data_IF_841716328540
#
_entry.id   IF_841716328540
#
_cell.length_a   1.000
_cell.length_b   1.000
_cell.length_c   1.000
_cell.angle_alpha   90.00
_cell.angle_beta   90.00
_cell.angle_gamma   90.00
#
_symmetry.space_group_name_H-M   'P 1'
#
loop_
_entity.id
_entity.type
_entity.pdbx_description
1 polymer ?
#
# COMPACT_ATOMS: atom_id res chain seq x y z
N UNK A 1 6.33 -1.23 27.87
CA UNK A 1 5.60 -2.26 27.48
C UNK A 1 5.95 -3.62 28.26
N UNK A 2 5.12 -4.38 29.59
CA UNK A 2 6.05 -5.22 30.57
C UNK A 2 5.32 -6.40 29.56
N UNK A 3 4.04 -6.85 29.09
CA UNK A 3 3.50 -7.76 29.00
C UNK A 3 4.03 -8.76 28.01
N UNK A 4 3.75 -9.84 27.80
CA UNK A 4 4.72 -10.87 27.26
C UNK A 4 4.37 -10.52 25.35
N UNK A 5 5.09 -10.93 24.56
CA UNK A 5 5.10 -10.80 23.05
C UNK A 5 5.43 -12.13 22.52
N UNK A 6 4.75 -12.69 22.29
CA UNK A 6 5.00 -14.28 21.56
C UNK A 6 5.21 -13.54 20.27
N UNK A 7 6.13 -14.69 19.68
CA UNK A 7 6.67 -14.68 18.46
C UNK A 7 5.89 -16.19 18.34
N UNK A 8 5.27 -15.58 16.54
CA UNK A 8 4.71 -16.32 15.97
C UNK A 8 5.41 -16.76 14.56
N UNK A 9 5.07 -17.99 14.17
CA UNK A 9 6.32 -18.12 12.72
C UNK A 9 5.15 -18.71 11.37
N UNK A 10 5.58 -18.68 10.36
CA UNK A 10 5.30 -19.29 9.27
C UNK A 10 6.24 -20.67 9.07
N UNK A 11 5.97 -21.66 8.98
CA UNK A 11 6.80 -22.88 8.40
C UNK A 11 5.60 -23.72 7.46
N UNK A 12 6.87 -24.79 7.36
CA UNK A 12 6.20 -26.43 6.72
C UNK A 12 4.86 -26.56 6.78
N UNK A 13 4.49 -26.81 7.95
CA UNK A 13 3.58 -27.55 8.80
C UNK A 13 2.36 -26.50 8.91
N UNK A 14 2.57 -24.67 9.16
CA UNK A 14 1.80 -23.83 9.34
C UNK A 14 2.11 -23.29 8.09
N UNK A 15 1.96 -23.08 7.37
CA UNK A 15 2.16 -22.24 6.00
C UNK A 15 1.80 -20.53 5.68
N UNK A 16 1.97 -19.76 5.06
CA UNK A 16 1.43 -18.28 4.96
C UNK A 16 2.29 -17.72 3.82
N UNK A 17 1.39 -18.14 2.87
CA UNK A 17 2.07 -17.98 1.21
C UNK A 17 2.12 -16.59 1.17
N UNK A 18 1.00 -15.66 1.96
CA UNK A 18 1.03 -14.03 1.45
C UNK A 18 2.19 -13.38 2.19
N UNK A 19 2.61 -13.86 3.86
CA UNK A 19 3.48 -13.09 4.30
C UNK A 19 4.65 -13.68 3.61
N UNK A 20 5.06 -14.99 2.88
CA UNK A 20 5.91 -15.58 2.54
C UNK A 20 6.31 -14.47 0.95
N UNK A 21 5.27 -14.93 0.30
CA UNK A 21 5.77 -14.10 -1.36
C UNK A 21 5.74 -12.22 -1.16
N UNK A 22 4.82 -11.74 -0.03
CA UNK A 22 4.59 -10.72 0.16
C UNK A 22 6.44 -10.03 0.30
N UNK A 23 6.99 -10.64 1.37
CA UNK A 23 8.16 -10.68 1.90
C UNK A 23 8.87 -10.95 0.84
N UNK A 24 8.95 -11.56 -0.24
CA UNK A 24 9.92 -11.67 -1.66
C UNK A 24 9.86 -10.57 -2.52
N UNK A 25 8.24 -10.19 -2.12
CA UNK A 25 7.81 -8.87 -3.45
C UNK A 25 9.26 -7.53 -2.72
N UNK A 26 8.78 -7.79 -1.26
CA UNK A 26 9.85 -6.94 -0.47
C UNK A 26 11.34 -6.74 -1.02
N UNK A 27 11.79 -7.93 -0.49
CA UNK A 27 13.14 -7.80 -0.95
C UNK A 27 13.86 -7.94 -2.12
N UNK A 28 12.50 -8.37 -3.16
CA UNK A 28 13.01 -7.65 -4.56
C UNK A 28 13.19 -6.50 -5.38
N UNK A 29 12.50 -5.91 -4.52
CA UNK A 29 11.85 -4.29 -4.96
C UNK A 29 13.16 -3.42 -4.21
N UNK A 30 13.55 -3.84 -2.82
CA UNK A 30 14.76 -3.40 -2.15
C UNK A 30 15.90 -3.79 -3.06
N UNK A 31 16.33 -4.97 -3.47
CA UNK A 31 17.15 -5.18 -4.05
C UNK A 31 17.47 -4.34 -5.44
N UNK A 32 16.62 -4.08 -5.95
CA UNK A 32 16.46 -3.05 -7.00
C UNK A 32 17.25 -1.61 -6.91
N UNK A 33 16.59 -1.04 -5.77
CA UNK A 33 17.15 0.23 -5.14
C UNK A 33 18.55 0.27 -4.74
N UNK A 34 19.53 -1.09 -3.91
CA UNK A 34 20.31 -1.23 -3.57
C UNK A 34 21.60 -1.94 -4.09
N UNK A 35 21.30 -2.53 -5.24
CA UNK A 35 21.93 -2.81 -6.09
C UNK A 35 23.45 -2.28 -6.73
N UNK A 36 23.26 -1.19 -7.04
CA UNK A 36 23.93 -0.23 -7.32
C UNK A 36 24.99 0.64 -6.30
N UNK A 37 24.22 0.65 -4.96
CA UNK A 37 24.83 1.14 -3.72
C UNK A 37 26.03 0.52 -3.12
N UNK A 38 25.11 -0.81 -2.94
CA UNK A 38 25.84 -1.79 -1.79
C UNK A 38 25.27 -3.26 -2.24
N UNK A 39 26.28 -3.61 -2.98
CA UNK A 39 26.70 -4.98 -3.31
C UNK A 39 26.55 -6.15 -2.72
N UNK A 40 27.07 -6.16 -1.92
CA UNK A 40 27.26 -7.25 -0.20
C UNK A 40 25.88 -6.97 0.03
N UNK A 41 24.56 -6.36 0.36
CA UNK A 41 23.83 -6.19 0.97
C UNK A 41 22.50 -6.88 -0.24
N UNK A 42 23.01 -6.33 -0.91
CA UNK A 42 22.17 -6.84 -2.53
C UNK A 42 22.21 -8.13 -3.05
N UNK A 43 23.55 -8.66 -2.61
CA UNK A 43 24.08 -10.38 -3.16
C UNK A 43 23.03 -11.36 -1.59
N UNK A 44 22.52 -10.84 -0.53
CA UNK A 44 21.78 -11.07 0.46
C UNK A 44 20.22 -10.86 0.22
N UNK A 45 19.76 -9.87 0.00
CA UNK A 45 18.51 -9.60 -0.75
C UNK A 45 18.55 -10.66 -1.53
N UNK A 46 19.06 -10.61 -2.86
CA UNK A 46 18.93 -11.84 -3.83
C UNK A 46 18.64 -13.01 -3.42
N UNK A 47 19.43 -14.04 -2.33
CA UNK A 47 19.46 -14.81 -2.38
C UNK A 47 18.46 -14.97 -1.27
N UNK A 48 17.82 -14.45 -0.45
CA UNK A 48 16.94 -14.66 0.51
C UNK A 48 15.00 -14.34 -0.40
N UNK A 49 15.29 -13.63 -1.23
CA UNK A 49 14.11 -13.28 -2.38
C UNK A 49 13.58 -14.29 -2.97
N UNK A 50 14.76 -15.23 -3.68
CA UNK A 50 14.80 -16.89 -4.25
C UNK A 50 13.95 -17.51 -3.29
N UNK A 51 14.54 -17.89 -1.95
CA UNK A 51 14.30 -18.93 -0.63
C UNK A 51 12.72 -18.55 -0.64
N UNK A 52 12.09 -17.22 -0.21
CA UNK A 52 10.83 -16.67 0.23
C UNK A 52 10.12 -17.36 -0.56
N UNK A 53 10.45 -17.10 -2.12
CA UNK A 53 9.60 -17.15 -2.90
C UNK A 53 9.04 -19.12 -3.09
N UNK A 54 10.35 -19.33 -3.49
CA UNK A 54 10.11 -21.07 -3.59
C UNK A 54 9.56 -21.52 -1.92
N UNK A 55 9.62 -21.13 -0.60
CA UNK A 55 8.53 -21.58 0.08
C UNK A 55 7.44 -21.18 0.24
N UNK A 56 7.17 -19.86 -0.01
CA UNK A 56 5.61 -19.29 -0.61
C UNK A 56 4.68 -20.12 -1.53
N UNK A 57 5.75 -20.70 -2.39
CA UNK A 57 4.53 -21.31 -3.58
C UNK A 57 5.09 -22.77 -3.52
N UNK A 58 6.08 -23.53 -2.55
CA UNK A 58 5.96 -24.76 -2.58
C UNK A 58 5.35 -25.45 -1.39
N UNK A 59 5.14 -24.63 0.01
CA UNK A 59 4.36 -24.69 1.40
C UNK A 59 3.04 -23.78 0.59
N UNK A 60 1.96 -24.41 0.00
CA UNK A 60 0.89 -23.31 -0.04
C UNK A 60 -0.01 -23.43 0.93
N UNK A 61 -0.35 -22.47 1.47
CA UNK A 61 -1.97 -22.22 2.37
C UNK A 61 -1.29 -20.86 3.22
N UNK A 62 -3.21 -20.20 3.43
CA UNK A 62 -3.35 -18.90 3.94
C UNK A 62 -2.58 -18.76 5.19
N UNK A 63 -1.82 -17.88 5.67
CA UNK A 63 -1.03 -17.36 7.28
C UNK A 63 -2.33 -17.31 7.54
N UNK A 64 -3.16 -16.62 7.76
CA UNK A 64 -4.65 -16.39 8.73
C UNK A 64 -5.08 -17.50 9.21
N UNK A 65 -5.23 -18.36 7.94
CA UNK A 65 -5.81 -19.97 8.73
C UNK A 65 -4.49 -20.61 9.24
N UNK A 66 -3.47 -19.95 9.14
CA UNK A 66 -2.29 -21.23 9.77
C UNK A 66 -2.53 -21.00 11.39
N UNK A 67 -2.48 -18.99 11.27
CA UNK A 67 -2.72 -18.68 12.87
C UNK A 67 -3.60 -18.13 13.11
N UNK A 68 -4.97 -18.62 13.42
CA UNK A 68 -5.82 -17.71 13.46
C UNK A 68 -6.37 -16.90 14.14
N UNK A 69 -5.19 -16.51 15.10
CA UNK A 69 -5.45 -15.36 16.22
C UNK A 69 -4.99 -14.00 15.40
N UNK A 70 -4.64 -14.09 14.42
CA UNK A 70 -4.25 -13.03 13.24
C UNK A 70 -5.57 -12.77 12.43
N UNK A 71 -6.73 -13.57 12.64
CA UNK A 71 -7.91 -13.22 11.34
C UNK A 71 -9.06 -11.58 11.66
N UNK A 72 -8.40 -11.81 13.56
CA UNK A 72 -9.36 -10.17 13.67
C UNK A 72 -9.00 -9.50 13.76
N UNK A 73 -7.42 -9.12 12.72
CA UNK A 73 -6.75 -8.32 12.49
C UNK A 73 -6.47 -8.12 11.36
N UNK A 74 -5.54 -9.27 10.84
CA UNK A 74 -5.46 -9.15 9.26
C UNK A 74 -5.69 -10.28 8.57
N UNK A 75 -7.19 -10.29 8.15
CA UNK A 75 -7.49 -11.98 7.92
C UNK A 75 -7.87 -11.78 6.31
N UNK A 76 -6.37 -13.04 6.10
CA UNK A 76 -6.13 -12.74 3.84
C UNK A 76 -7.63 -13.37 3.22
N UNK A 77 -8.03 -12.34 1.92
CA UNK A 77 -8.75 -12.74 0.97
C UNK A 77 -8.24 -14.21 0.08
N UNK A 78 -6.88 -14.40 0.20
CA UNK A 78 -6.61 -15.49 -0.48
C UNK A 78 -5.00 -14.95 -0.60
N UNK A 79 -3.99 -15.50 -1.46
CA UNK A 79 -2.90 -15.89 -1.37
C UNK A 79 -2.22 -15.51 -2.94
N UNK A 80 -3.22 -15.81 -3.63
CA UNK A 80 -3.13 -16.51 -5.58
C UNK A 80 -2.52 -14.95 -6.12
N UNK A 81 -2.69 -13.69 -5.93
CA UNK A 81 -2.05 -12.43 -6.12
C UNK A 81 -0.59 -11.95 -5.30
N UNK A 82 -0.59 -12.14 -4.08
CA UNK A 82 0.99 -12.36 -3.49
C UNK A 82 1.98 -13.19 -4.23
N UNK A 83 1.80 -14.43 -4.60
CA UNK A 83 2.27 -15.13 -5.31
C UNK A 83 2.69 -14.34 -6.86
N UNK A 84 2.05 -13.83 -7.86
CA UNK A 84 1.65 -13.13 -8.90
C UNK A 84 3.02 -12.10 -9.02
N UNK A 85 2.86 -11.20 -7.67
CA UNK A 85 3.59 -10.06 -7.38
C UNK A 85 4.78 -10.35 -7.05
N UNK A 86 5.00 -11.07 -6.18
CA UNK A 86 6.12 -11.32 -5.37
C UNK A 86 7.29 -12.11 -6.81
N UNK A 87 6.54 -12.92 -8.23
CA UNK A 87 6.69 -13.68 -9.16
C UNK A 87 7.45 -12.34 -10.32
N UNK A 88 6.34 -11.40 -10.28
CA UNK A 88 6.87 -10.30 -11.07
C UNK A 88 7.88 -9.28 -10.67
N UNK A 89 8.07 -9.10 -9.33
CA UNK A 89 9.18 -8.54 -8.75
C UNK A 89 10.57 -9.18 -8.93
N UNK A 90 10.60 -10.41 -8.77
CA UNK A 90 11.41 -11.77 -9.05
C UNK A 90 12.05 -11.42 -10.32
N UNK A 91 11.08 -10.94 -11.50
CA UNK A 91 11.53 -11.17 -12.59
C UNK A 91 12.21 -9.94 -13.11
N UNK A 92 11.92 -8.48 -12.62
CA UNK A 92 12.30 -7.33 -12.19
C UNK A 92 13.85 -7.51 -12.00
N UNK A 93 13.87 -8.19 -10.43
CA UNK A 93 15.15 -8.30 -10.04
C UNK A 93 16.09 -9.30 -10.67
N UNK A 94 15.86 -10.17 -10.83
CA UNK A 94 16.81 -11.40 -11.90
C UNK A 94 17.09 -11.07 -13.06
N UNK A 95 15.89 -10.62 -13.99
CA UNK A 95 15.74 -10.97 -15.54
C UNK A 95 15.36 -12.46 -15.77
N UNK A 96 15.27 -13.47 -14.89
CA UNK A 96 14.68 -14.39 -14.92
C UNK A 96 13.36 -14.76 -15.50
N UNK A 97 13.15 -14.92 -16.74
CA UNK A 97 12.06 -15.41 -17.71
C UNK A 97 11.14 -16.47 -17.24
N UNK A 98 11.88 -17.62 -16.55
CA UNK A 98 10.53 -18.50 -15.71
C UNK A 98 9.69 -17.95 -14.81
N UNK A 99 10.18 -16.48 -14.28
CA UNK A 99 9.25 -16.11 -13.08
C UNK A 99 8.18 -15.00 -14.27
N UNK A 100 8.45 -14.65 -15.39
CA UNK A 100 7.54 -13.78 -16.40
C UNK A 100 6.75 -15.05 -16.84
N UNK A 101 7.22 -16.14 -17.26
CA UNK A 101 6.26 -17.03 -17.16
C UNK A 101 5.44 -17.72 -16.01
N UNK A 102 5.92 -17.74 -15.24
CA UNK A 102 4.95 -18.23 -13.69
C UNK A 102 4.04 -17.17 -13.97
N UNK A 103 4.04 -16.15 -13.96
CA UNK A 103 2.70 -14.72 -13.78
C UNK A 103 2.13 -15.16 -15.50
N UNK A 104 2.43 -15.32 -16.58
CA UNK A 104 1.62 -15.03 -17.79
C UNK A 104 1.00 -16.10 -18.16
N UNK A 105 2.02 -17.37 -18.40
CA UNK A 105 1.54 -18.51 -18.30
C UNK A 105 0.84 -19.80 -17.60
N UNK A 106 1.71 -20.21 -16.38
CA UNK A 106 1.74 -21.01 -15.76
C UNK A 106 0.06 -20.60 -14.77
N UNK A 107 0.47 -19.40 -14.26
CA UNK A 107 -0.33 -19.35 -13.08
C UNK A 107 -1.16 -17.97 -13.37
N UNK A 108 -1.61 -17.43 -14.22
CA UNK A 108 -2.06 -16.14 -14.52
C UNK A 108 -3.23 -16.10 -15.05
N UNK A 109 -3.83 -17.29 -15.68
CA UNK A 109 -5.48 -17.94 -15.68
C UNK A 109 -5.74 -18.11 -14.37
N UNK A 110 -5.20 -18.94 -13.58
CA UNK A 110 -5.91 -19.27 -12.77
C UNK A 110 -6.24 -18.26 -11.51
N UNK A 111 -4.93 -17.54 -11.12
CA UNK A 111 -4.72 -16.77 -9.84
C UNK A 111 -4.75 -14.77 -10.27
N UNK A 112 -5.19 -14.72 -11.71
CA UNK A 112 -5.05 -13.21 -11.22
C UNK A 112 -6.06 -12.53 -11.49
N UNK A 113 -7.40 -13.08 -12.20
CA UNK A 113 -8.41 -12.28 -12.18
C UNK A 113 -8.00 -10.97 -13.40
N UNK A 114 -8.17 -11.05 -14.27
CA UNK A 114 -7.65 -9.77 -15.07
C UNK A 114 -8.37 -9.15 -15.87
N UNK A 115 -10.02 -10.09 -15.64
CA UNK A 115 -11.08 -9.09 -16.17
C UNK A 115 -11.51 -8.50 -14.96
N UNK A 116 -11.20 -8.51 -13.55
CA UNK A 116 -12.39 -7.94 -12.53
C UNK A 116 -11.24 -7.87 -11.72
N UNK A 117 -10.22 -6.85 -11.42
CA UNK A 117 -8.92 -6.83 -10.66
C UNK A 117 -9.40 -5.67 -9.63
N UNK A 118 -9.32 -5.92 -8.53
CA UNK A 118 -9.97 -4.98 -7.34
C UNK A 118 -9.30 -3.66 -7.19
N UNK A 119 -9.21 -3.92 -5.84
CA UNK A 119 -8.50 -2.35 -5.27
C UNK A 119 -7.27 -2.77 -4.91
N UNK A 120 -6.02 -1.61 -4.93
CA UNK A 120 -4.68 -2.38 -4.57
C UNK A 120 -4.62 -1.71 -3.09
N UNK A 121 -4.17 -2.71 -2.18
CA UNK A 121 -4.44 -3.20 -0.71
C UNK A 121 -3.11 -3.73 -0.01
N UNK A 122 -3.09 -3.60 1.19
CA UNK A 122 -2.41 -4.83 1.87
C UNK A 122 -2.98 -5.86 1.88
N UNK A 123 -3.96 -6.58 1.33
CA UNK A 123 -4.79 -7.54 1.14
C UNK A 123 -4.74 -8.20 -0.35
N UNK A 124 -5.21 -7.31 -1.42
CA UNK A 124 -4.81 -7.29 -2.72
C UNK A 124 -3.88 -6.56 -3.91
N UNK A 125 -3.00 -7.79 -4.58
CA UNK A 125 -2.58 -7.12 -5.43
C UNK A 125 -2.91 -7.23 -6.68
N UNK A 126 -3.74 -7.73 -7.24
CA UNK A 126 -3.85 -8.02 -8.58
C UNK A 126 -3.87 -6.16 -9.39
N UNK A 127 -4.25 -5.77 -9.08
CA UNK A 127 -4.05 -4.26 -9.73
C UNK A 127 -3.09 -3.84 -10.11
N UNK A 128 -1.82 -4.02 -8.61
CA UNK A 128 -0.48 -3.57 -8.60
C UNK A 128 0.41 -4.57 -9.54
N UNK A 129 0.21 -5.69 -9.54
CA UNK A 129 0.14 -6.48 -10.36
C UNK A 129 0.39 -6.68 -12.08
N UNK A 130 -1.07 -6.00 -12.08
CA UNK A 130 -0.97 -5.66 -13.39
C UNK A 130 -0.45 -4.63 -13.81
N UNK A 131 -0.44 -3.33 -13.38
CA UNK A 131 0.68 -2.42 -13.54
C UNK A 131 1.52 -2.67 -13.12
N UNK A 132 2.15 -3.51 -12.56
CA UNK A 132 3.75 -4.13 -12.92
C UNK A 132 4.05 -4.76 -14.03
N UNK A 133 3.40 -5.81 -14.45
CA UNK A 133 3.32 -6.60 -16.07
C UNK A 133 3.74 -6.18 -17.15
N UNK A 134 2.63 -5.86 -17.37
CA UNK A 134 2.24 -4.61 -18.55
C UNK A 134 0.55 -3.97 -18.22
N UNK A 135 0.56 -2.64 -18.82
CA UNK A 135 -0.37 -2.20 -18.00
C UNK A 135 -1.72 -1.36 -18.86
N UNK A 136 -2.70 -2.39 -17.73
CA UNK A 136 -4.34 -2.21 -18.22
C UNK A 136 -5.08 -1.87 -17.08
N UNK A 137 -4.75 -0.74 -16.41
CA UNK A 137 -5.63 -0.60 -15.02
C UNK A 137 -7.12 -0.49 -15.53
N UNK A 138 -7.88 -0.76 -14.80
CA UNK A 138 -9.69 -0.24 -14.98
C UNK A 138 -9.89 0.54 -13.75
N UNK A 139 -10.24 1.42 -13.55
CA UNK A 139 -10.97 2.06 -12.13
C UNK A 139 -11.15 3.97 -12.75
N UNK A 140 -12.50 4.07 -12.85
CA UNK A 140 -13.17 5.07 -13.48
C UNK A 140 -14.28 5.75 -12.84
N UNK A 141 -13.80 6.87 -12.29
CA UNK A 141 -14.76 7.79 -11.43
C UNK A 141 -14.18 8.91 -10.87
N UNK A 142 -15.06 10.20 -10.85
CA UNK A 142 -14.47 11.32 -10.15
C UNK A 142 -14.52 11.75 -9.29
N UNK A 143 -14.36 12.21 -8.29
CA UNK A 143 -13.99 12.25 -6.83
C UNK A 143 -12.84 11.88 -6.00
N UNK A 144 -13.33 11.52 -4.86
CA UNK A 144 -12.28 10.66 -3.72
C UNK A 144 -12.63 8.97 -4.17
N UNK A 145 -11.87 8.46 -4.16
CA UNK A 145 -12.26 7.17 -4.50
C UNK A 145 -12.46 6.34 -3.23
N UNK A 146 -14.24 6.11 -2.88
CA UNK A 146 -14.75 5.50 -1.96
C UNK A 146 -14.90 4.38 -1.75
N UNK A 147 -14.30 3.05 -1.63
CA UNK A 147 -14.53 1.83 -1.91
C UNK A 147 -14.98 1.44 -0.40
N UNK A 148 -14.56 1.61 0.35
CA UNK A 148 -15.32 1.29 1.86
C UNK A 148 -15.24 1.86 3.05
N UNK A 149 -16.08 1.39 4.19
CA UNK A 149 -16.03 2.76 5.10
C UNK A 149 -14.97 2.51 6.32
N UNK A 150 -14.06 1.56 6.05
CA UNK A 150 -13.05 1.37 6.88
C UNK A 150 -11.60 2.08 6.36
N UNK A 151 -10.78 3.12 6.28
CA UNK A 151 -9.33 3.48 5.87
C UNK A 151 -10.10 3.50 4.33
N UNK A 152 -10.75 4.63 3.98
CA UNK A 152 -10.83 4.80 2.47
C UNK A 152 -9.88 5.73 1.95
N UNK A 153 -9.13 6.34 2.52
CA UNK A 153 -7.76 6.42 2.06
C UNK A 153 -6.66 5.99 1.46
N UNK A 154 -6.69 4.86 1.96
CA UNK A 154 -5.95 3.61 1.37
C UNK A 154 -6.05 3.19 0.02
N UNK A 155 -7.33 2.96 -0.61
CA UNK A 155 -7.75 3.07 -1.80
C UNK A 155 -8.04 3.94 -2.80
N UNK A 156 -7.88 5.39 -2.49
CA UNK A 156 -8.12 6.73 -3.14
C UNK A 156 -6.52 6.78 -3.45
N UNK A 157 -5.41 6.69 -2.37
CA UNK A 157 -4.01 7.03 -2.09
C UNK A 157 -3.24 5.81 -3.14
N UNK A 158 -3.70 4.73 -3.33
CA UNK A 158 -3.41 3.42 -3.94
C UNK A 158 -3.81 3.87 -5.81
N UNK A 159 -4.58 4.10 -5.94
CA UNK A 159 -5.57 3.98 -7.15
C UNK A 159 -4.66 5.10 -7.19
N UNK A 160 -4.48 6.55 -6.90
CA UNK A 160 -3.72 7.76 -7.28
C UNK A 160 -2.41 7.31 -7.80
N UNK A 161 -1.93 6.82 -7.21
CA UNK A 161 -0.39 5.75 -7.27
C UNK A 161 0.05 5.41 -8.48
N UNK A 162 -1.34 4.44 -8.42
CA UNK A 162 -1.46 3.25 -9.67
C UNK A 162 -1.60 4.14 -10.85
N UNK A 163 -2.56 5.18 -10.83
CA UNK A 163 -2.58 6.07 -12.09
C UNK A 163 -0.93 6.83 -12.41
N UNK A 164 -0.49 7.52 -11.34
CA UNK A 164 0.65 7.98 -11.92
C UNK A 164 1.55 6.72 -12.65
N UNK A 165 1.95 5.74 -12.11
CA UNK A 165 3.15 4.72 -12.47
C UNK A 165 2.24 4.24 -13.69
N UNK A 166 1.20 4.19 -14.08
CA UNK A 166 0.51 4.46 -15.87
C UNK A 166 0.83 5.25 -16.34
N UNK A 167 0.71 6.17 -15.99
CA UNK A 167 0.81 7.62 -16.80
C UNK A 167 2.60 7.53 -17.26
N UNK A 168 3.11 7.31 -16.47
CA UNK A 168 4.68 7.55 -16.69
C UNK A 168 5.26 6.69 -17.74
N UNK A 169 4.05 5.17 -17.36
CA UNK A 169 4.97 4.06 -18.66
C UNK A 169 4.40 4.49 -20.04
N UNK A 170 2.98 5.31 -19.68
CA UNK A 170 2.18 5.65 -21.35
C UNK A 170 3.10 6.11 -22.30
N UNK A 171 3.85 7.39 -21.67
CA UNK A 171 4.74 8.52 -21.98
C UNK A 171 6.05 7.61 -22.56
N UNK A 172 6.44 6.63 -21.52
CA UNK A 172 7.35 5.73 -22.03
C UNK A 172 7.75 5.29 -22.89
N UNK A 173 6.63 4.56 -22.85
CA UNK A 173 5.80 3.17 -23.88
C UNK A 173 5.34 3.99 -25.73
N UNK A 174 5.29 5.52 -25.75
CA UNK A 174 5.08 5.96 -26.25
C UNK A 174 2.73 5.38 -26.75
N UNK A 175 2.32 4.84 -25.50
CA UNK A 175 1.16 4.44 -25.55
C UNK A 175 0.23 6.33 -25.38
N UNK A 176 -0.20 6.31 -26.61
CA UNK A 176 -0.27 7.60 -26.37
C UNK A 176 -2.43 7.88 -25.81
N UNK A 177 -3.31 6.93 -25.57
CA UNK A 177 -4.30 6.57 -24.85
C UNK A 177 -4.62 5.54 -24.55
N UNK A 178 -5.20 5.36 -23.26
CA UNK A 178 -6.07 4.37 -22.86
C UNK A 178 -7.26 4.12 -22.83
N UNK A 179 -8.09 3.10 -23.00
CA UNK A 179 -9.62 2.93 -23.54
C UNK A 179 -9.90 2.39 -22.35
N UNK A 180 -10.95 2.85 -21.65
CA UNK A 180 -11.75 2.14 -20.24
C UNK A 180 -13.26 2.66 -20.10
N UNK A 181 -13.64 1.28 -20.25
CA UNK A 181 -15.65 1.35 -20.18
C UNK A 181 -15.92 2.89 -20.97
N UNK A 182 -15.52 2.33 -22.60
CA UNK A 182 -16.13 3.12 -23.34
C UNK A 182 -15.37 5.06 -23.40
N UNK A 183 -14.57 5.58 -22.56
CA UNK A 183 -13.73 6.25 -22.79
C UNK A 183 -12.30 6.45 -22.74
N UNK A 184 -11.79 7.36 -22.80
CA UNK A 184 -10.35 7.64 -23.55
C UNK A 184 -9.63 8.25 -22.64
N UNK A 185 -8.52 8.01 -21.61
CA UNK A 185 -7.45 8.58 -21.07
C UNK A 185 -6.40 8.83 -21.58
N UNK A 186 -5.64 9.72 -21.72
CA UNK A 186 -4.51 10.38 -21.67
C UNK A 186 -3.54 9.96 -20.42
N UNK A 187 -2.28 10.19 -20.91
CA UNK A 187 -1.20 10.47 -19.47
C UNK A 187 -1.53 11.72 -18.68
N UNK A 188 -1.93 12.79 -18.94
CA UNK A 188 -2.14 13.58 -18.63
C UNK A 188 -3.58 14.09 -17.52
N UNK A 189 -4.31 12.80 -17.75
CA UNK A 189 -5.76 12.89 -17.37
C UNK A 189 -5.43 11.66 -15.99
N UNK A 190 -5.13 11.13 -16.00
CA UNK A 190 -4.17 9.51 -15.28
C UNK A 190 -3.65 10.46 -13.99
N UNK A 191 -2.27 11.53 -14.59
CA UNK A 191 -1.60 12.35 -13.57
C UNK A 191 -2.38 13.84 -12.61
N UNK A 192 -3.39 14.16 -13.77
CA UNK A 192 -4.49 14.98 -13.32
C UNK A 192 -5.20 14.61 -12.19
N UNK A 193 -5.90 13.34 -12.00
CA UNK A 193 -7.09 12.03 -11.68
C UNK A 193 -5.74 12.23 -10.16
N UNK A 194 -4.62 11.49 -10.44
CA UNK A 194 -3.74 11.56 -9.11
C UNK A 194 -3.74 12.58 -8.18
N UNK A 195 -2.97 13.54 -8.77
CA UNK A 195 -2.89 15.44 -8.13
C UNK A 195 -4.77 15.76 -7.24
N UNK A 196 -5.79 15.25 -7.73
CA UNK A 196 -6.86 15.59 -7.64
C UNK A 196 -7.08 14.50 -5.67
N UNK A 197 -6.59 13.71 -5.94
CA UNK A 197 -6.67 12.48 -4.97
C UNK A 197 -5.54 12.95 -4.18
N UNK A 198 -4.55 13.24 -4.24
CA UNK A 198 -3.40 14.23 -3.57
C UNK A 198 -3.70 15.35 -2.75
N UNK A 199 -4.18 16.08 -3.60
CA UNK A 199 -4.95 17.47 -3.45
C UNK A 199 -5.92 17.47 -2.28
N UNK A 200 -6.93 16.61 -2.50
CA UNK A 200 -8.11 16.45 -1.54
C UNK A 200 -7.34 15.87 -0.03
N UNK A 201 -6.65 14.70 -0.09
CA UNK A 201 -5.86 14.03 1.29
C UNK A 201 -5.34 15.14 1.55
N UNK A 202 -4.36 16.57 1.21
CA UNK A 202 -3.80 17.26 1.55
C UNK A 202 -4.84 18.25 1.88
N UNK A 203 -5.94 19.18 1.54
CA UNK A 203 -7.06 19.97 2.28
C UNK A 203 -7.38 20.08 0.91
N UNK A 204 -7.59 20.15 -0.02
CA UNK A 204 -8.78 20.62 -0.99
C UNK A 204 -10.07 19.73 -0.99
N UNK A 205 -10.59 19.70 0.13
CA UNK A 205 -11.65 18.83 0.25
C UNK A 205 -12.73 19.71 1.01
N UNK A 206 -13.83 19.45 1.45
CA UNK A 206 -15.31 20.37 1.85
C UNK A 206 -14.55 20.72 3.49
N UNK A 207 -13.82 19.86 4.27
CA UNK A 207 -13.65 19.82 5.42
C UNK A 207 -12.28 20.91 5.43
N UNK A 208 -11.86 21.46 3.83
CA UNK A 208 -10.65 21.86 4.43
C UNK A 208 -9.61 21.87 5.43
N UNK A 209 -9.17 20.82 5.28
CA UNK A 209 -8.29 19.71 6.40
C UNK A 209 -7.81 18.55 6.28
N UNK A 210 -6.64 18.88 6.23
CA UNK A 210 -5.12 17.91 5.79
C UNK A 210 -5.88 16.61 6.51
N UNK A 211 -5.42 15.39 6.19
CA UNK A 211 -5.61 14.38 6.40
C UNK A 211 -4.09 13.60 6.99
N UNK A 212 -2.77 14.09 6.25
CA UNK A 212 -2.06 14.12 6.50
C UNK A 212 -1.22 14.67 7.81
N UNK A 213 -1.05 14.16 8.88
CA UNK A 213 -0.62 15.09 10.34
C UNK A 213 0.66 15.52 10.16
N UNK A 214 0.31 16.92 10.72
CA UNK A 214 1.13 17.99 10.65
C UNK A 214 1.16 18.68 9.62
N UNK A 215 0.16 18.55 8.60
CA UNK A 215 0.68 19.62 7.20
C UNK A 215 -0.25 20.29 7.36
N UNK A 216 -0.58 21.35 6.57
CA UNK A 216 -0.88 22.54 6.64
C UNK A 216 -1.41 23.18 7.82
N UNK A 217 -2.21 24.06 8.12
CA UNK A 217 -2.76 24.44 8.98
C UNK A 217 -4.20 23.91 10.20
N UNK A 218 -4.54 22.82 9.03
CA UNK A 218 -5.50 22.74 9.84
C UNK A 218 -5.87 20.97 9.57
N UNK A 219 -5.16 20.15 10.47
CA UNK A 219 -5.26 18.60 10.44
C UNK A 219 -5.78 18.14 11.55
N UNK A 220 -5.83 16.35 11.89
CA UNK A 220 -6.54 15.77 12.70
C UNK A 220 -5.05 16.03 13.94
N UNK A 221 -5.39 16.16 15.06
CA UNK A 221 -5.30 16.29 16.41
C UNK A 221 -5.35 15.25 17.39
N UNK A 222 -6.32 14.66 17.28
CA UNK A 222 -6.45 12.99 18.08
C UNK A 222 -6.17 12.08 17.26
N UNK A 223 -5.22 11.78 17.00
CA UNK A 223 -5.01 10.74 16.15
C UNK A 223 -5.27 9.49 16.99
N UNK A 224 -5.49 8.44 16.44
CA UNK A 224 -5.80 6.93 17.05
C UNK A 224 -4.75 6.34 17.22
N UNK A 225 -3.39 6.79 18.05
CA UNK A 225 -2.17 6.16 17.81
C UNK A 225 -1.69 6.63 19.17
N UNK A 226 -0.75 5.44 19.93
CA UNK A 226 -0.38 5.27 21.36
C UNK A 226 0.78 6.16 21.27
N UNK A 227 1.75 6.21 20.68
CA UNK A 227 2.81 6.86 20.96
C UNK A 227 2.56 8.21 20.81
N UNK A 228 1.60 8.94 20.37
CA UNK A 228 1.60 10.17 20.08
C UNK A 228 0.09 10.55 20.86
N UNK A 229 -0.25 10.12 21.53
CA UNK A 229 -1.38 10.32 22.58
C UNK A 229 -0.74 10.31 23.69
N UNK A 230 0.14 9.89 24.13
CA UNK A 230 0.73 9.41 25.44
C UNK A 230 1.70 10.85 25.46
N UNK A 231 2.05 11.52 26.93
CA UNK A 231 3.45 12.38 27.13
C UNK A 231 4.02 11.80 27.25
N UNK A 232 5.37 11.91 26.71
CA UNK A 232 6.90 11.87 26.43
C UNK A 232 7.25 10.93 27.78
N UNK A 233 6.59 12.01 28.89
CA UNK A 233 7.76 12.06 30.61
C UNK A 233 6.12 11.42 31.32
N UNK A 234 5.05 10.97 30.50
CA UNK A 234 3.89 9.46 31.30
C UNK A 234 4.69 8.63 31.49
N UNK A 235 4.47 8.32 33.18
CA UNK A 235 4.51 6.79 33.48
C UNK A 235 3.61 6.28 33.06
N UNK A 236 3.42 5.16 32.58
CA UNK A 236 2.41 4.45 32.12
C UNK A 236 2.18 2.41 32.22
N UNK A 237 1.41 1.94 33.14
CA UNK A 237 1.24 0.55 32.76
C UNK A 237 0.36 0.37 31.81
N UNK A 238 -0.02 -0.91 31.44
CA UNK A 238 -0.55 -1.67 30.24
C UNK A 238 -1.93 -1.06 30.32
N UNK A 239 -3.11 -0.80 31.41
CA UNK A 239 -4.21 -0.14 31.51
C UNK A 239 -4.08 1.13 31.93
N UNK A 240 -2.96 1.60 31.71
CA UNK A 240 -3.18 3.05 32.33
C UNK A 240 -3.31 4.12 30.50
N UNK A 241 -3.11 3.65 29.62
CA UNK A 241 -3.47 3.72 28.14
C UNK A 241 -4.75 4.07 27.84
N UNK A 242 -6.16 3.47 28.34
CA UNK A 242 -7.25 4.15 28.09
C UNK A 242 -7.72 5.63 28.50
N UNK A 243 -7.22 6.51 29.89
CA UNK A 243 -7.13 7.79 30.13
C UNK A 243 -6.63 8.26 28.69
N UNK A 244 -5.46 8.15 27.79
CA UNK A 244 -5.48 9.19 26.61
C UNK A 244 -6.04 8.74 25.34
N UNK A 245 -6.79 7.56 25.47
CA UNK A 245 -7.67 6.85 24.57
C UNK A 245 -9.00 8.06 24.85
N UNK A 246 -9.27 8.01 26.28
CA UNK A 246 -11.02 9.01 25.90
C UNK A 246 -10.33 10.60 26.14
N UNK A 247 -9.17 10.92 26.20
CA UNK A 247 -8.63 11.93 26.20
C UNK A 247 -9.40 12.79 25.51
N UNK A 248 -10.39 14.17 25.71
CA UNK A 248 -10.44 15.37 24.73
C UNK A 248 -9.41 16.14 24.11
N UNK A 249 -8.31 16.56 25.00
CA UNK A 249 -7.31 17.14 24.40
C UNK A 249 -6.31 16.81 23.41
N UNK A 250 -6.01 17.47 22.25
CA UNK A 250 -5.31 16.96 21.33
C UNK A 250 -4.12 15.87 21.83
N UNK A 251 -3.61 15.25 20.64
CA UNK A 251 -2.22 14.30 20.84
C UNK A 251 -1.20 15.24 21.36
N UNK A 252 -0.46 15.43 22.71
CA UNK A 252 0.62 15.86 22.83
C UNK A 252 2.09 15.50 22.05
N UNK A 253 1.90 14.74 21.30
CA UNK A 253 2.86 14.56 20.52
C UNK A 253 2.58 14.19 18.71
N UNK A 254 2.63 14.97 18.20
CA UNK A 254 2.07 15.46 16.40
C UNK A 254 2.74 14.09 16.07
N UNK A 255 1.83 13.03 15.19
CA UNK A 255 2.15 12.09 14.52
C UNK A 255 3.04 12.97 13.06
N UNK A 256 3.67 13.40 12.79
CA UNK A 256 4.10 14.37 11.77
C UNK A 256 4.48 13.37 10.07
N UNK A 257 3.36 13.06 9.40
CA UNK A 257 3.54 12.55 7.87
C UNK A 257 2.64 11.17 8.39
N UNK A 258 2.26 11.22 9.16
CA UNK A 258 0.42 9.81 9.44
C UNK A 258 -0.35 10.69 8.56
N UNK A 259 -0.87 9.82 7.65
CA UNK A 259 -2.06 9.58 6.91
C UNK A 259 -2.54 8.91 7.86
N UNK A 260 -3.89 9.46 8.35
CA UNK A 260 -4.88 8.76 8.44
C UNK A 260 -6.15 8.26 7.74
N UNK A 261 -7.50 7.83 8.41
CA UNK A 261 -7.94 6.43 7.59
C UNK A 261 -9.19 7.50 6.65
N UNK A 262 -9.19 8.52 6.86
CA UNK A 262 -10.15 9.23 6.17
C UNK A 262 -11.49 9.76 6.66
N UNK A 263 -12.28 10.36 5.69
CA UNK A 263 -13.22 10.74 5.60
C UNK A 263 -14.42 10.34 6.05
N UNK A 264 -15.45 10.10 5.77
CA UNK A 264 -16.76 9.44 5.98
C UNK A 264 -17.29 9.66 4.47
N UNK A 265 -18.36 8.48 3.93
CA UNK A 265 -18.43 9.04 2.27
C UNK A 265 -19.18 10.53 2.41
N UNK A 266 -20.03 11.27 3.36
CA UNK A 266 -20.43 12.37 3.21
C UNK A 266 -19.14 13.23 3.63
N UNK A 267 -18.21 13.11 3.45
CA UNK A 267 -17.03 13.73 3.15
C UNK A 267 -16.64 14.92 4.59
N UNK A 268 -17.56 14.34 5.50
CA UNK A 268 -17.07 14.47 7.49
C UNK A 268 -16.28 13.92 7.92
N UNK A 269 -15.35 14.61 8.60
CA UNK A 269 -14.54 13.89 9.66
C UNK A 269 -14.85 14.45 10.99
N UNK A 270 -14.54 13.30 11.81
CA UNK A 270 -14.44 13.33 12.95
C UNK A 270 -13.43 12.83 13.56
N UNK A 271 -12.42 14.11 14.18
CA UNK A 271 -11.35 14.21 14.82
C UNK A 271 -11.25 13.48 16.29
N UNK A 272 -12.05 12.32 16.23
CA UNK A 272 -11.94 11.82 17.81
C UNK A 272 -10.79 10.49 18.08
N UNK A 273 -10.28 10.36 19.29
CA UNK A 273 -9.12 9.49 19.60
C UNK A 273 -9.77 7.91 19.21
N UNK A 274 -10.98 7.79 19.76
CA UNK A 274 -11.79 6.30 19.67
C UNK A 274 -12.02 5.88 18.50
N UNK A 275 -12.38 7.20 17.47
CA UNK A 275 -12.31 6.67 15.88
C UNK A 275 -11.62 6.10 15.10
N UNK A 276 -11.52 4.80 15.32
CA UNK A 276 -10.14 4.15 14.76
C UNK A 276 -10.68 4.02 13.63
N UNK A 277 -11.58 3.87 12.77
CA UNK A 277 -12.18 3.65 11.58
C UNK A 277 -11.56 4.57 10.34
N UNK A 278 -11.42 6.14 11.20
CA UNK A 278 -10.80 7.19 10.32
C UNK A 278 -9.94 7.40 10.86
N UNK A 279 -9.93 7.90 12.16
CA UNK A 279 -8.53 8.28 12.65
C UNK A 279 -7.02 7.43 12.83
N UNK A 280 -7.09 6.44 12.80
CA UNK A 280 -6.23 5.33 12.39
C UNK A 280 -4.90 5.59 10.93
N UNK A 281 -4.07 5.95 11.67
CA UNK A 281 -3.47 5.88 10.71
C UNK A 281 -2.34 4.56 10.28
N UNK A 282 -2.01 4.22 9.50
CA UNK A 282 -1.11 2.75 9.17
C UNK A 282 0.12 2.89 8.48
N UNK A 283 0.78 2.04 8.51
CA UNK A 283 2.57 2.00 7.36
C UNK A 283 1.59 1.72 6.45
N UNK A 284 0.94 1.15 5.89
CA UNK A 284 0.09 0.88 4.30
C UNK A 284 -0.03 2.07 3.68
N UNK A 285 -0.98 3.15 4.77
CA UNK A 285 -1.58 4.00 3.94
C UNK A 285 -0.25 5.03 4.27
N UNK A 286 0.84 5.77 4.90
CA UNK A 286 2.10 6.43 4.90
C UNK A 286 2.81 5.45 3.72
N UNK A 287 2.83 4.40 3.50
CA UNK A 287 3.72 3.80 2.36
C UNK A 287 3.07 4.59 0.60
N UNK A 288 1.49 4.56 0.67
CA UNK A 288 0.86 4.34 -0.45
C UNK A 288 1.07 6.55 -0.89
N UNK A 289 0.61 7.32 -0.06
CA UNK A 289 0.87 8.27 -0.14
C UNK A 289 2.84 8.96 -0.29
N UNK A 290 3.14 8.45 0.20
CA UNK A 290 5.00 8.65 0.00
C UNK A 290 5.28 8.49 -1.16
N UNK A 291 4.47 7.27 -1.89
CA UNK A 291 5.32 6.13 -3.07
C UNK A 291 4.21 7.63 -4.00
N UNK A 292 2.85 8.16 -4.15
CA UNK A 292 1.91 9.04 -4.66
C UNK A 292 2.80 10.10 -5.21
N UNK A 293 3.44 11.10 -3.40
CA UNK A 293 4.00 12.43 -3.45
C UNK A 293 5.23 12.39 -4.40
N UNK A 294 6.16 10.92 -4.10
CA UNK A 294 7.53 10.94 -5.22
C UNK A 294 6.74 10.57 -6.50
N UNK A 295 6.16 9.77 -7.10
CA UNK A 295 5.62 9.90 -8.57
C UNK A 295 5.09 11.36 -8.78
N UNK A 296 4.86 12.14 -8.39
CA UNK A 296 4.27 13.65 -8.40
C UNK A 296 5.16 14.14 -8.58
N UNK A 297 6.07 14.20 -7.88
CA UNK A 297 7.21 15.60 -7.79
C UNK A 297 8.26 14.90 -8.34
N UNK A 298 8.65 13.71 -8.91
CA UNK A 298 9.69 13.51 -9.94
C UNK A 298 9.09 13.91 -10.94
N UNK A 299 9.44 14.92 -11.66
CA UNK A 299 9.28 15.33 -13.06
C UNK A 299 10.43 14.29 -13.82
N UNK A 300 9.31 13.46 -15.02
CA UNK A 300 9.63 12.65 -15.55
C UNK A 300 9.51 13.44 -17.08
N UNK A 301 11.23 13.85 -17.01
CA UNK A 301 11.58 14.50 -17.86
C UNK A 301 12.57 13.11 -18.50
N UNK A 302 11.58 12.84 -19.46
CA UNK A 302 11.79 11.49 -20.21
C UNK A 302 12.81 12.30 -20.88
N UNK A 303 14.24 11.06 -21.06
CA UNK A 303 15.64 11.63 -21.85
C UNK A 303 15.04 12.30 -23.52
N UNK A 304 15.45 14.16 -23.55
CA UNK A 304 15.36 14.14 -24.93
C UNK A 304 15.99 13.41 -25.55
N UNK A 305 15.66 12.41 -27.13
CA UNK A 305 16.40 11.73 -27.48
C UNK A 305 17.80 12.27 -27.93
N UNK A 306 17.92 10.82 -28.61
CA UNK A 306 19.59 10.75 -28.70
C UNK A 306 18.90 9.54 -30.22
#
# INVERSE_FOLDING_TARGET
MTERRPLVQINTSFPGTEVAAETAATIASTYLVFRKIDSSYSKSLLKHVEQLFNFADTYRGSYSASIPQVQGFYNSSGYADELLWAATWLYHATGDLDYLKYVTEQNGSAFANWGSPSWFSWDDKHAATKVNLVLNVQSCQNGLIWVEEWNCLQHAMSSAFLAVLYSDYMVTSQTEMLYCDGKIYKPEDLRSFSISQADYALGKNPMKMSYLVGYGGNYPQQVHHRGSSIPVDADTGCRDGFKWLYSPDPNPNVAVGALVGGPFQNDSYMDIRNNSKQGEPSTYNSALIVALLSGLVSTSSVPKHL
#
